data_IF_236397219286
#
_entry.id   IF_236397219286
#
_cell.length_a   1.000
_cell.length_b   1.000
_cell.length_c   1.000
_cell.angle_alpha   90.00
_cell.angle_beta   90.00
_cell.angle_gamma   90.00
#
_symmetry.space_group_name_H-M   'P 1'
#
loop_
_entity.id
_entity.type
_entity.pdbx_description
1 polymer ?
#
# COMPACT_ATOMS: atom_id res chain seq x y z
N UNK A 1 16.47 7.86 0.42
CA UNK A 1 16.08 7.48 1.62
C UNK A 1 16.23 8.20 3.03
N UNK A 2 15.96 9.05 3.23
CA UNK A 2 16.17 9.44 4.35
C UNK A 2 15.90 8.70 5.64
N UNK A 3 17.28 8.16 6.52
CA UNK A 3 17.40 7.55 7.17
C UNK A 3 16.23 7.49 8.84
N UNK A 4 14.50 6.96 8.99
CA UNK A 4 13.93 6.94 10.33
C UNK A 4 15.14 6.70 11.27
N UNK A 5 15.82 7.08 11.91
CA UNK A 5 16.51 7.53 12.87
C UNK A 5 15.59 8.51 14.10
N UNK A 6 15.47 7.63 15.02
CA UNK A 6 15.10 7.99 16.56
C UNK A 6 15.97 8.21 17.57
N UNK A 7 16.75 8.77 18.12
CA UNK A 7 17.39 8.54 19.62
C UNK A 7 16.95 8.00 20.36
N UNK A 8 17.36 7.11 21.25
CA UNK A 8 16.63 6.61 22.33
C UNK A 8 17.18 7.21 23.49
N UNK A 9 16.39 7.06 24.86
CA UNK A 9 16.78 7.78 25.99
C UNK A 9 18.46 7.78 26.12
N UNK A 10 18.88 7.13 25.86
CA UNK A 10 20.24 6.64 25.71
C UNK A 10 21.44 7.71 24.97
N UNK A 11 20.39 7.91 23.61
CA UNK A 11 21.51 8.96 22.91
C UNK A 11 21.91 7.86 21.55
N UNK A 12 21.54 6.68 21.25
CA UNK A 12 21.87 5.62 20.36
C UNK A 12 20.86 5.74 19.16
N UNK A 13 21.73 5.95 18.51
CA UNK A 13 20.56 6.09 16.75
C UNK A 13 19.64 4.63 16.81
N UNK A 14 18.68 4.67 16.90
CA UNK A 14 17.72 3.83 16.24
C UNK A 14 17.97 3.39 14.95
N UNK A 15 17.67 2.41 14.05
CA UNK A 15 18.13 2.08 12.82
C UNK A 15 16.65 1.18 12.85
N UNK A 16 15.85 1.63 11.54
CA UNK A 16 14.50 0.40 10.91
C UNK A 16 14.75 -0.60 11.02
N UNK A 17 16.26 -1.84 11.21
CA UNK A 17 16.22 -2.83 11.46
C UNK A 17 16.54 -3.43 12.59
N UNK A 18 16.88 -2.54 13.76
CA UNK A 18 17.02 -2.71 15.01
C UNK A 18 15.76 -2.93 15.73
N UNK A 19 14.82 -1.60 15.55
CA UNK A 19 13.21 -1.43 15.84
C UNK A 19 12.19 -2.67 15.05
N UNK A 20 12.29 -2.57 14.23
CA UNK A 20 11.85 -4.28 13.90
C UNK A 20 11.90 -5.59 14.07
N UNK A 21 13.53 -5.58 14.46
CA UNK A 21 14.37 -6.90 15.10
C UNK A 21 13.59 -6.99 16.25
N UNK A 22 13.14 -5.75 17.15
CA UNK A 22 12.76 -6.14 18.31
C UNK A 22 10.99 -6.60 18.48
N UNK A 23 10.21 -5.47 17.64
CA UNK A 23 9.38 -6.08 17.28
C UNK A 23 9.03 -7.33 16.86
N UNK A 24 9.62 -7.83 15.96
CA UNK A 24 9.85 -9.17 15.51
C UNK A 24 9.88 -10.41 16.55
N UNK A 25 10.70 -9.88 17.61
CA UNK A 25 10.99 -10.93 18.35
C UNK A 25 10.20 -11.16 19.48
N UNK A 26 9.18 -10.22 19.84
CA UNK A 26 8.11 -9.87 20.53
C UNK A 26 6.63 -10.29 19.58
N UNK A 27 6.63 -10.36 18.71
CA UNK A 27 5.38 -11.61 17.86
C UNK A 27 5.70 -12.07 17.56
N UNK A 28 6.93 -12.77 17.11
CA UNK A 28 7.12 -13.84 16.81
C UNK A 28 8.34 -14.65 17.26
N UNK A 29 7.75 -16.28 17.48
CA UNK A 29 8.85 -16.91 17.69
C UNK A 29 10.40 -17.14 17.60
N UNK A 30 10.48 -17.30 16.01
CA UNK A 30 11.66 -16.87 15.20
C UNK A 30 11.24 -16.44 13.89
N UNK A 31 12.27 -14.88 13.69
CA UNK A 31 12.47 -14.34 12.70
C UNK A 31 13.52 -13.05 12.36
N UNK A 32 14.14 -13.02 11.40
CA UNK A 32 15.13 -12.38 11.01
C UNK A 32 14.87 -11.27 10.44
N UNK A 33 15.30 -9.95 10.48
CA UNK A 33 15.02 -8.96 9.96
C UNK A 33 16.53 -8.32 9.45
N UNK A 34 16.95 -8.01 7.79
CA UNK A 34 17.97 -6.98 7.36
C UNK A 34 17.22 -5.70 6.46
N UNK A 35 18.53 -4.50 6.57
CA UNK A 35 17.96 -3.71 5.83
C UNK A 35 19.24 -3.62 5.18
N UNK A 36 18.74 -2.91 3.88
CA UNK A 36 19.64 -2.90 2.38
C UNK A 36 19.77 -1.00 3.02
N UNK A 37 20.96 -1.14 3.15
CA UNK A 37 21.02 0.42 3.37
C UNK A 37 21.19 1.06 2.20
N UNK A 38 21.17 0.92 0.46
CA UNK A 38 21.38 1.35 -0.41
C UNK A 38 19.89 1.89 -1.28
N UNK A 39 19.29 0.59 -0.56
CA UNK A 39 17.24 1.14 -0.95
C UNK A 39 16.51 1.59 -0.02
N UNK A 40 16.89 1.33 1.24
CA UNK A 40 16.33 1.52 2.35
C UNK A 40 15.17 0.62 2.92
N UNK A 41 14.69 -0.49 1.85
CA UNK A 41 14.13 -1.86 2.13
C UNK A 41 14.79 -2.60 3.42
N UNK A 42 13.44 -3.18 4.45
CA UNK A 42 13.64 -4.32 5.51
C UNK A 42 13.29 -5.33 5.01
N UNK A 43 14.00 -6.57 4.76
CA UNK A 43 13.39 -7.55 4.63
C UNK A 43 12.79 -8.06 5.75
N UNK A 44 11.68 -8.61 6.41
CA UNK A 44 11.47 -9.56 7.56
C UNK A 44 10.85 -11.00 7.20
N UNK A 45 11.84 -11.92 7.68
CA UNK A 45 11.45 -13.34 7.36
C UNK A 45 11.16 -13.80 8.63
N UNK A 46 9.65 -14.50 8.40
CA UNK A 46 9.37 -15.19 9.06
C UNK A 46 9.06 -16.47 8.69
N UNK A 47 9.46 -17.30 9.36
CA UNK A 47 9.51 -18.84 8.52
C UNK A 47 9.98 -19.21 7.32
N UNK A 48 9.49 -19.28 6.28
CA UNK A 48 9.72 -19.56 4.78
C UNK A 48 9.37 -18.33 3.94
N UNK A 49 8.89 -17.46 4.46
CA UNK A 49 8.40 -16.34 3.98
C UNK A 49 8.92 -14.80 3.85
N UNK A 50 9.55 -14.53 2.93
CA UNK A 50 9.98 -13.01 3.22
C UNK A 50 8.68 -11.80 3.18
N UNK A 51 9.16 -10.97 3.41
CA UNK A 51 8.15 -9.75 4.17
C UNK A 51 9.12 -8.18 3.46
N UNK A 52 9.20 -7.96 2.54
CA UNK A 52 10.03 -6.36 2.06
C UNK A 52 8.98 -5.60 2.32
N UNK A 53 10.03 -4.64 3.31
CA UNK A 53 8.98 -3.40 4.20
C UNK A 53 9.75 -2.30 4.13
N UNK A 54 8.63 -1.11 3.49
CA UNK A 54 9.49 0.23 4.17
C UNK A 54 9.16 0.95 5.54
N UNK A 55 10.24 1.19 6.59
CA UNK A 55 9.90 2.00 7.76
C UNK A 55 9.39 3.68 7.49
N UNK A 56 8.00 3.86 7.09
CA UNK A 56 7.49 5.21 7.22
C UNK A 56 7.37 5.42 8.12
N UNK A 57 7.30 5.33 9.30
CA UNK A 57 7.14 6.27 10.44
C UNK A 57 8.01 5.54 11.70
N UNK A 58 8.35 6.10 12.60
CA UNK A 58 8.45 5.86 14.09
C UNK A 58 8.56 7.04 15.15
N UNK A 59 8.02 6.45 16.12
CA UNK A 59 7.71 7.56 17.13
C UNK A 59 7.84 7.13 18.17
N UNK A 60 8.15 7.76 19.29
CA UNK A 60 8.42 7.32 20.84
C UNK A 60 6.77 7.81 21.39
N UNK A 61 6.34 6.44 22.39
CA UNK A 61 5.28 6.81 22.60
C UNK A 61 5.28 6.61 24.28
N UNK A 62 4.53 7.07 25.12
CA UNK A 62 4.27 6.42 26.57
C UNK A 62 3.79 5.57 26.66
N UNK A 63 4.18 4.61 28.15
CA UNK A 63 3.29 3.11 28.07
C UNK A 63 2.09 3.08 28.28
N UNK A 64 1.37 3.93 28.48
CA UNK A 64 -0.13 4.09 28.19
C UNK A 64 -0.73 3.48 26.92
N UNK A 65 -0.26 3.57 25.89
CA UNK A 65 -0.29 3.29 24.66
C UNK A 65 0.09 1.51 24.86
N UNK A 66 -0.62 0.67 24.12
CA UNK A 66 -0.94 -0.84 24.06
C UNK A 66 -0.10 -1.24 23.26
N UNK A 67 1.30 -2.46 23.44
CA UNK A 67 2.30 -2.84 22.90
C UNK A 67 1.25 -3.92 22.09
N UNK A 68 2.22 -4.25 20.85
CA UNK A 68 1.72 -5.29 19.97
C UNK A 68 1.73 -4.59 18.33
N UNK A 69 0.77 -5.50 17.65
CA UNK A 69 1.03 -5.16 16.12
C UNK A 69 -0.38 -5.21 15.77
N UNK A 70 -0.58 -4.36 14.90
CA UNK A 70 -1.99 -3.95 14.34
C UNK A 70 -1.90 -3.42 12.94
N UNK A 71 -3.21 -3.83 12.18
CA UNK A 71 -2.85 -3.34 10.77
C UNK A 71 -4.04 -2.11 10.85
N UNK A 72 -3.82 -0.79 10.51
CA UNK A 72 -4.22 0.21 10.06
C UNK A 72 -5.32 0.06 9.17
N UNK A 73 -6.50 1.09 8.86
CA UNK A 73 -7.26 1.00 7.72
C UNK A 73 -6.78 1.16 6.99
N UNK A 74 -6.13 2.01 6.39
CA UNK A 74 -4.72 1.79 5.06
C UNK A 74 -4.05 0.78 4.87
N UNK A 75 -4.12 -0.24 5.69
CA UNK A 75 -3.47 -1.57 5.31
C UNK A 75 -1.93 -1.70 5.56
N UNK A 76 -1.31 0.08 6.18
CA UNK A 76 -0.14 -0.07 6.84
C UNK A 76 -0.14 -1.27 8.17
N UNK A 77 1.17 -1.45 8.74
CA UNK A 77 1.40 -2.01 9.97
C UNK A 77 1.69 -1.35 10.65
N UNK A 78 0.87 -0.86 12.12
CA UNK A 78 1.55 -0.48 13.14
C UNK A 78 2.33 -1.62 14.33
N UNK A 79 3.52 -1.18 15.03
CA UNK A 79 4.30 -2.04 15.62
C UNK A 79 4.23 -1.61 17.05
N UNK A 80 3.86 -1.71 18.63
CA UNK A 80 3.91 -0.75 19.13
C UNK A 80 4.71 -1.77 20.37
N UNK A 81 6.51 -1.57 20.48
CA UNK A 81 7.03 -2.37 22.10
C UNK A 81 8.10 -1.57 22.42
N UNK A 82 8.46 -1.45 23.59
CA UNK A 82 9.12 -0.87 24.65
C UNK A 82 8.90 0.70 24.10
N UNK A 83 7.55 1.28 24.41
CA UNK A 83 7.41 2.62 24.21
C UNK A 83 7.88 3.14 22.77
N UNK A 84 8.48 2.36 21.92
CA UNK A 84 8.52 2.77 20.29
C UNK A 84 7.60 2.36 19.68
N UNK A 85 6.87 3.06 19.02
CA UNK A 85 5.13 2.95 17.63
C UNK A 85 6.35 3.14 16.23
N UNK A 86 6.35 1.91 15.65
CA UNK A 86 6.72 1.36 14.67
C UNK A 86 6.02 1.34 13.15
N UNK A 87 5.65 2.61 11.84
CA UNK A 87 4.52 2.17 11.18
C UNK A 87 5.57 1.55 10.00
N UNK A 88 4.68 0.44 9.39
CA UNK A 88 5.39 -0.11 7.91
C UNK A 88 4.33 -0.14 7.43
N UNK A 89 5.22 -0.41 5.26
CA UNK A 89 4.10 -0.56 4.39
C UNK A 89 5.31 -1.37 4.26
N UNK A 90 4.35 -2.13 2.82
CA UNK A 90 4.81 -2.62 1.73
C UNK A 90 5.69 -2.31 0.71
N UNK A 91 7.24 -2.92 0.40
CA UNK A 91 7.86 -2.05 -0.58
C UNK A 91 8.16 -3.76 -1.71
N UNK A 92 8.31 -2.94 -2.66
CA UNK A 92 9.00 -3.85 -3.68
C UNK A 92 10.22 -4.18 -2.81
N UNK A 93 10.89 -6.28 -3.38
CA UNK A 93 12.04 -6.22 -3.56
C UNK A 93 13.12 -6.02 -3.41
N UNK A 94 13.26 -5.50 -5.02
CA UNK A 94 14.11 -4.80 -5.80
C UNK A 94 13.62 -3.61 -5.95
N UNK A 95 13.58 -2.56 -5.50
CA UNK A 95 13.10 -1.08 -5.75
C UNK A 95 13.92 -0.68 -7.24
N UNK A 96 15.15 -0.69 -7.34
CA UNK A 96 15.66 -0.33 -8.02
C UNK A 96 15.66 -1.01 -9.38
N UNK A 97 15.90 -2.45 -9.82
CA UNK A 97 15.26 -2.73 -10.66
C UNK A 97 13.74 -2.76 -11.30
N UNK A 98 12.67 -2.90 -10.43
CA UNK A 98 11.25 -1.96 -10.24
C UNK A 98 11.08 -0.96 -10.93
N UNK A 99 11.49 -0.02 -10.66
CA UNK A 99 11.84 1.53 -11.05
C UNK A 99 12.49 1.26 -12.61
N UNK A 100 13.89 0.56 -12.90
CA UNK A 100 14.18 0.62 -13.87
C UNK A 100 13.66 0.29 -15.52
N UNK A 101 12.95 -1.08 -14.59
CA UNK A 101 11.96 -1.60 -15.92
C UNK A 101 10.83 -1.15 -15.93
N UNK A 102 10.05 0.09 -15.12
CA UNK A 102 9.20 0.96 -15.85
C UNK A 102 9.36 2.29 -17.09
N UNK A 103 11.10 2.47 -16.40
CA UNK A 103 11.63 3.25 -17.42
C UNK A 103 11.52 2.81 -18.73
N UNK A 104 12.12 1.58 -18.56
CA UNK A 104 11.98 0.94 -19.91
C UNK A 104 10.76 0.72 -20.42
N UNK A 105 9.79 1.15 -20.17
CA UNK A 105 8.07 0.46 -20.23
C UNK A 105 8.00 1.92 -20.99
N UNK A 106 8.85 3.53 -20.79
CA UNK A 106 8.26 4.62 -21.02
C UNK A 106 7.24 5.64 -20.18
N UNK A 107 7.29 4.85 -18.79
CA UNK A 107 6.85 5.52 -18.54
C UNK A 107 7.96 6.34 -17.39
N UNK A 108 7.03 7.47 -16.76
CA UNK A 108 8.01 8.81 -16.03
C UNK A 108 7.43 8.84 -15.09
N UNK A 109 8.11 9.41 -13.98
CA UNK A 109 7.93 10.12 -12.53
C UNK A 109 7.03 8.80 -11.69
N UNK A 110 7.75 7.59 -12.20
CA UNK A 110 7.56 6.63 -11.00
C UNK A 110 8.03 7.06 -9.90
N UNK A 111 7.06 7.11 -8.69
CA UNK A 111 7.38 7.23 -7.38
C UNK A 111 6.71 6.39 -6.36
N UNK A 112 7.49 5.72 -5.39
CA UNK A 112 7.40 4.95 -4.38
C UNK A 112 7.41 5.68 -3.23
N UNK A 113 6.02 6.36 -2.75
CA UNK A 113 5.81 7.41 -1.70
C UNK A 113 6.29 6.92 -0.11
N UNK A 114 6.45 7.37 0.94
CA UNK A 114 6.28 6.93 1.88
C UNK A 114 5.24 6.18 2.71
N UNK A 115 4.03 6.11 2.20
CA UNK A 115 3.20 5.33 2.53
C UNK A 115 2.63 4.11 1.52
N UNK A 116 4.18 3.58 1.22
CA UNK A 116 4.05 2.54 -0.14
C UNK A 116 3.25 2.39 -1.44
N UNK A 117 2.69 3.53 -1.34
CA UNK A 117 1.82 3.92 -2.32
C UNK A 117 2.78 3.95 -3.90
N UNK A 118 2.71 3.02 -4.84
CA UNK A 118 3.25 3.25 -6.05
C UNK A 118 2.38 4.62 -7.20
N UNK A 119 3.00 6.07 -7.19
CA UNK A 119 2.37 7.01 -8.52
C UNK A 119 3.19 7.02 -9.83
N UNK A 120 2.91 6.84 -10.76
CA UNK A 120 2.78 7.36 -12.07
C UNK A 120 1.62 7.94 -12.65
N UNK A 121 2.06 8.65 -13.35
CA UNK A 121 1.19 9.97 -14.00
C UNK A 121 1.21 8.67 -15.62
N UNK A 122 0.11 8.75 -15.97
CA UNK A 122 0.16 8.41 -17.73
C UNK A 122 -0.19 9.43 -18.46
N UNK A 123 0.38 9.17 -19.77
CA UNK A 123 -0.03 10.35 -21.15
C UNK A 123 -0.94 11.03 -21.54
N UNK A 124 -2.26 10.12 -20.56
CA UNK A 124 -3.54 10.61 -20.91
C UNK A 124 -4.10 11.52 -19.51
N UNK A 125 -3.46 11.89 -18.66
CA UNK A 125 -3.18 12.74 -17.26
C UNK A 125 -3.92 11.84 -16.21
N UNK A 126 -4.00 10.14 -16.18
CA UNK A 126 -4.68 9.72 -15.08
C UNK A 126 -3.25 9.70 -14.02
N UNK A 127 -3.44 9.24 -12.91
CA UNK A 127 -2.39 9.13 -11.80
C UNK A 127 -2.83 7.84 -11.44
N UNK A 128 -1.76 5.96 -11.55
CA UNK A 128 -2.13 5.37 -11.05
C UNK A 128 -1.50 5.42 -9.57
N UNK A 129 -2.72 4.53 -8.64
CA UNK A 129 -2.25 4.09 -7.43
C UNK A 129 -2.32 2.87 -6.54
N UNK A 130 -1.38 2.37 -6.82
CA UNK A 130 -1.64 0.93 -6.59
C UNK A 130 -0.04 1.05 -5.03
N UNK A 131 -0.22 -0.34 -4.51
CA UNK A 131 0.89 -1.19 -3.59
C UNK A 131 0.93 -2.13 -3.39
N UNK A 132 2.40 -2.37 -3.47
CA UNK A 132 2.96 -4.14 -3.16
C UNK A 132 2.24 -4.91 -2.02
N UNK A 133 1.82 -6.05 -2.47
CA UNK A 133 2.07 -6.94 -0.99
C UNK A 133 2.71 -7.09 -0.15
N UNK A 134 2.36 -7.32 0.59
CA UNK A 134 3.60 -7.76 1.97
C UNK A 134 4.55 -9.00 1.47
N UNK A 135 4.10 -9.71 1.00
CA UNK A 135 4.71 -11.06 1.08
C UNK A 135 5.20 -10.94 -1.03
N UNK A 136 6.14 -12.23 -0.53
CA UNK A 136 6.61 -12.66 -1.57
C UNK A 136 6.35 -13.87 -2.41
N UNK A 137 5.74 -14.09 -2.91
CA UNK A 137 6.12 -15.51 -3.89
C UNK A 137 6.99 -16.14 -4.03
N UNK A 138 7.72 -17.13 -3.59
CA UNK A 138 9.10 -17.25 -3.57
C UNK A 138 9.23 -18.46 -4.96
N UNK A 139 10.49 -18.37 -5.46
CA UNK A 139 10.26 -18.82 -7.13
C UNK A 139 10.10 -20.88 -6.26
N UNK A 140 9.67 -21.70 -7.60
CA UNK A 140 9.41 -22.97 -6.93
C UNK A 140 11.13 -23.58 -7.57
N UNK A 141 12.35 -22.76 -7.90
CA UNK A 141 13.50 -23.25 -8.52
C UNK A 141 13.69 -23.45 -9.89
N UNK A 142 12.57 -23.04 -10.62
CA UNK A 142 12.57 -22.98 -11.81
C UNK A 142 12.84 -21.55 -13.05
N UNK A 143 12.99 -20.48 -12.29
CA UNK A 143 13.61 -19.18 -13.07
C UNK A 143 14.76 -19.04 -13.02
N UNK A 144 14.96 -18.61 -14.28
CA UNK A 144 16.00 -18.10 -15.75
C UNK A 144 16.84 -17.31 -14.77
N UNK A 145 18.17 -17.22 -14.18
CA UNK A 145 18.96 -16.64 -13.36
C UNK A 145 19.40 -15.85 -14.57
N UNK A 146 18.88 -14.84 -15.44
CA UNK A 146 18.95 -13.81 -16.17
C UNK A 146 17.72 -13.13 -16.73
N UNK A 147 17.36 -12.06 -16.81
CA UNK A 147 16.46 -11.05 -17.10
C UNK A 147 16.14 -9.89 -16.49
N UNK A 148 14.99 -8.91 -17.03
CA UNK A 148 14.91 -8.18 -16.36
C UNK A 148 13.41 -8.07 -15.73
N UNK A 149 13.14 -7.40 -14.78
CA UNK A 149 11.45 -7.51 -14.29
C UNK A 149 10.57 -7.65 -14.95
N UNK A 150 9.43 -8.06 -15.21
CA UNK A 150 8.72 -8.06 -15.82
C UNK A 150 7.12 -8.01 -15.06
N UNK A 151 6.37 -7.31 -16.30
CA UNK A 151 5.04 -6.86 -15.46
C UNK A 151 3.99 -7.77 -16.24
N UNK A 152 3.06 -8.06 -15.37
CA UNK A 152 1.51 -8.91 -16.01
C UNK A 152 1.16 -7.51 -15.15
N UNK A 153 -0.27 -7.52 -16.44
CA UNK A 153 -1.56 -6.87 -16.22
C UNK A 153 -2.73 -7.64 -15.77
N UNK A 154 -3.12 -7.17 -14.90
CA UNK A 154 -4.56 -8.26 -14.09
C UNK A 154 -5.26 -8.25 -15.42
N UNK A 155 -6.17 -9.77 -15.65
CA UNK A 155 -7.46 -10.06 -16.47
C UNK A 155 -9.00 -10.08 -15.64
N UNK A 156 -9.80 -10.00 -16.62
CA UNK A 156 -11.32 -10.64 -15.72
C UNK A 156 -12.10 -9.48 -15.19
N UNK A 157 -12.56 -9.39 -14.23
CA UNK A 157 -13.23 -8.23 -13.80
C UNK A 157 -12.89 -7.29 -12.52
N UNK A 158 -13.08 -6.11 -12.81
CA UNK A 158 -11.91 -4.49 -11.66
C UNK A 158 -12.60 -5.19 -10.05
N UNK A 159 -13.58 -5.56 -10.25
CA UNK A 159 -14.09 -5.74 -8.73
C UNK A 159 -13.26 -7.36 -7.86
N UNK A 160 -12.98 -8.15 -8.94
CA UNK A 160 -12.51 -9.81 -8.63
C UNK A 160 -11.14 -9.35 -7.63
N UNK A 161 -11.18 -10.20 -6.71
CA UNK A 161 -9.80 -10.07 -5.35
C UNK A 161 -8.77 -10.54 -6.29
N UNK A 162 -8.36 -11.36 -6.96
CA UNK A 162 -7.31 -11.44 -7.98
C UNK A 162 -7.40 -10.46 -9.23
N UNK A 163 -8.02 -9.61 -9.42
CA UNK A 163 -7.66 -8.39 -10.48
C UNK A 163 -6.45 -7.67 -9.41
N UNK A 164 -5.06 -8.33 -9.81
CA UNK A 164 -4.30 -7.45 -9.68
C UNK A 164 -2.41 -7.57 -10.50
N UNK A 165 -2.54 -6.56 -10.81
CA UNK A 165 -0.76 -6.79 -11.36
C UNK A 165 -0.18 -7.30 -10.53
N UNK A 166 0.90 -8.45 -11.55
CA UNK A 166 2.30 -8.94 -10.80
C UNK A 166 3.33 -8.53 -11.18
N UNK A 167 4.64 -8.72 -10.40
CA UNK A 167 5.67 -7.65 -11.29
C UNK A 167 6.53 -9.78 -10.50
N UNK A 168 7.03 -10.16 -11.53
CA UNK A 168 8.05 -11.11 -11.79
C UNK A 168 9.18 -10.61 -12.36
N UNK A 169 10.29 -11.07 -10.99
CA UNK A 169 11.75 -10.81 -10.51
C UNK A 169 12.66 -11.94 -11.61
N UNK A 170 13.83 -11.33 -11.86
CA UNK A 170 14.96 -12.43 -12.35
C UNK A 170 14.84 -13.16 -11.80
N UNK A 171 15.39 -14.12 -10.24
CA UNK A 171 15.41 -14.72 -9.49
C UNK A 171 14.26 -15.73 -9.79
N UNK A 172 13.17 -15.57 -10.42
CA UNK A 172 11.95 -16.32 -10.30
C UNK A 172 10.84 -15.69 -9.38
N UNK A 173 10.89 -15.02 -8.14
CA UNK A 173 9.92 -14.82 -7.40
C UNK A 173 9.06 -13.74 -7.99
N UNK A 174 7.63 -13.67 -7.43
CA UNK A 174 6.73 -12.81 -7.81
C UNK A 174 6.18 -11.38 -6.57
N UNK A 175 5.65 -10.36 -7.04
CA UNK A 175 4.60 -9.73 -5.86
C UNK A 175 3.67 -9.41 -6.49
N UNK A 176 2.90 -8.68 -5.76
CA UNK A 176 1.56 -8.18 -6.04
C UNK A 176 1.63 -6.97 -5.93
N UNK A 177 1.27 -5.65 -7.11
CA UNK A 177 0.40 -4.72 -6.74
C UNK A 177 -0.59 -4.83 -6.61
N UNK A 178 -1.27 -4.37 -5.35
CA UNK A 178 -2.77 -4.36 -5.24
C UNK A 178 -2.94 -3.05 -5.20
N UNK A 179 -4.22 -3.18 -6.06
CA UNK A 179 -4.99 -0.87 -5.86
C UNK A 179 -5.34 -0.81 -4.70
N UNK A 180 -5.08 0.55 -4.43
CA UNK A 180 -5.09 1.45 -3.00
C UNK A 180 -6.01 2.73 -2.97
N UNK A 181 -6.67 3.15 -2.84
CA UNK A 181 -7.52 4.50 -2.35
C UNK A 181 -6.53 5.41 -2.64
N UNK A 182 -6.63 6.18 -3.66
CA UNK A 182 -5.18 7.38 -3.86
C UNK A 182 -4.80 8.49 -2.78
N UNK A 183 -6.34 8.73 -1.89
CA UNK A 183 -6.61 10.26 -0.95
C UNK A 183 -6.97 9.70 0.41
N UNK A 184 -5.96 9.86 1.20
CA UNK A 184 -6.06 9.02 2.42
C UNK A 184 -7.24 9.73 3.23
N UNK A 185 -7.59 11.09 2.59
CA UNK A 185 -8.69 11.35 3.28
C UNK A 185 -10.12 10.70 3.18
N UNK A 186 -10.32 10.04 2.46
CA UNK A 186 -11.30 8.81 2.24
C UNK A 186 -11.11 7.99 3.87
N UNK A 187 -10.14 7.72 4.37
CA UNK A 187 -10.13 6.97 5.76
C UNK A 187 -11.26 7.73 6.48
N UNK A 188 -10.31 8.96 7.13
CA UNK A 188 -11.25 10.09 8.01
C UNK A 188 -12.65 9.88 7.66
N UNK A 189 -12.91 10.59 6.27
CA UNK A 189 -14.49 10.35 5.74
C UNK A 189 -15.09 9.40 6.92
N UNK A 190 -14.57 8.04 6.10
CA UNK A 190 -15.67 6.98 6.42
C UNK A 190 -15.78 6.83 7.97
N UNK A 191 -14.55 7.46 8.86
CA UNK A 191 -14.42 7.15 10.19
C UNK A 191 -15.72 8.37 10.72
N UNK A 192 -15.75 9.52 10.04
CA UNK A 192 -16.47 10.49 10.53
C UNK A 192 -17.86 10.16 10.44
N UNK A 193 -18.64 9.64 9.61
CA UNK A 193 -19.91 8.78 9.02
C UNK A 193 -19.70 7.48 10.19
N UNK A 194 -18.72 7.49 11.27
CA UNK A 194 -19.02 6.10 11.95
C UNK A 194 -18.83 4.76 11.12
N UNK A 195 -17.95 4.88 9.98
CA UNK A 195 -17.73 3.38 9.59
C UNK A 195 -16.27 2.66 9.59
N UNK A 196 -16.66 1.36 10.32
CA UNK A 196 -15.79 0.98 10.42
C UNK A 196 -14.69 0.43 8.75
N UNK A 197 -13.43 0.78 8.72
CA UNK A 197 -12.93 0.53 7.46
C UNK A 197 -11.27 -0.24 7.59
N UNK A 198 -11.29 -0.88 6.62
CA UNK A 198 -9.71 -2.13 7.00
C UNK A 198 -9.10 -2.52 5.55
N UNK A 199 -8.12 -2.23 5.20
CA UNK A 199 -7.72 -3.20 3.75
C UNK A 199 -6.90 -4.54 4.12
N UNK A 200 -7.60 -5.43 2.81
CA UNK A 200 -6.83 -6.49 2.89
C UNK A 200 -5.65 -6.33 1.97
N UNK A 201 -4.74 -6.45 2.52
CA UNK A 201 -3.34 -6.28 1.85
C UNK A 201 -2.95 -7.57 1.41
N UNK A 202 -3.71 -8.55 0.77
CA UNK A 202 -3.21 -9.31 -0.09
C UNK A 202 -4.55 -9.39 -1.70
N UNK A 203 -5.35 -8.35 -1.08
CA UNK A 203 -6.59 -8.89 -2.31
C UNK A 203 -6.43 -7.03 -2.94
N UNK A 204 -6.10 -6.15 -1.90
CA UNK A 204 -6.58 -5.04 -2.14
C UNK A 204 -7.95 -4.04 -1.94
N UNK A 205 -8.68 -5.05 -1.28
CA UNK A 205 -10.43 -4.98 -0.87
C UNK A 205 -10.38 -4.37 0.14
N UNK A 206 -11.15 -3.23 0.43
CA UNK A 206 -11.56 -2.56 1.51
C UNK A 206 -12.79 -3.41 2.22
N UNK A 207 -13.10 -3.56 3.28
CA UNK A 207 -14.50 -3.67 4.12
C UNK A 207 -14.48 -2.12 4.63
N UNK A 208 -15.61 -1.70 4.46
CA UNK A 208 -16.11 -0.25 5.23
C UNK A 208 -17.68 -0.61 5.23
N UNK A 209 -17.81 -0.77 6.75
CA UNK A 209 -19.07 -1.39 7.53
C UNK A 209 -19.52 -3.05 7.37
N UNK A 210 -20.47 -3.12 6.44
CA UNK A 210 -20.53 -4.57 6.12
C UNK A 210 -20.52 -4.74 4.92
N UNK A 211 -19.87 -3.76 3.72
CA UNK A 211 -19.68 -3.88 2.33
C UNK A 211 -18.39 -3.77 2.45
N UNK A 212 -18.02 -4.13 1.05
CA UNK A 212 -16.71 -4.71 0.33
C UNK A 212 -16.69 -3.88 -1.12
N UNK A 213 -15.38 -3.66 -0.94
CA UNK A 213 -15.06 -2.34 -2.48
C UNK A 213 -13.63 -3.04 -2.86
N UNK A 214 -13.51 -2.68 -4.23
CA UNK A 214 -12.15 -2.85 -4.67
C UNK A 214 -11.44 -1.44 -5.39
N UNK A 215 -10.62 -1.01 -4.79
CA UNK A 215 -10.15 0.42 -5.54
C UNK A 215 -10.09 0.14 -7.01
N UNK A 216 -10.04 1.05 -8.01
CA UNK A 216 -9.64 1.22 -9.51
C UNK A 216 -8.51 1.48 -8.97
N UNK A 217 -6.97 0.76 -9.82
CA UNK A 217 -5.73 1.48 -10.21
C UNK A 217 -5.60 2.83 -10.31
N UNK A 218 -6.73 3.73 -11.20
CA UNK A 218 -6.48 4.68 -11.79
C UNK A 218 -7.33 5.72 -10.92
N UNK A 219 -6.57 6.95 -10.87
CA UNK A 219 -7.52 7.95 -10.54
C UNK A 219 -7.51 9.29 -11.92
N UNK A 220 -9.06 9.42 -12.16
CA UNK A 220 -9.01 10.16 -12.76
C UNK A 220 -8.89 12.05 -12.89
N UNK A 221 -8.27 12.17 -13.53
CA UNK A 221 -8.15 14.07 -13.63
C UNK A 221 -9.21 14.51 -13.24
N UNK A 222 -9.31 15.69 -12.30
CA UNK A 222 -10.43 16.48 -11.88
C UNK A 222 -11.33 17.11 -12.97
N UNK A 223 -12.82 16.50 -13.82
CA UNK A 223 -13.78 16.86 -14.40
C UNK A 223 -14.08 18.44 -13.96
N UNK A 224 -14.85 19.01 -14.47
CA UNK A 224 -15.33 20.16 -14.61
C UNK A 224 -16.76 19.46 -13.21
N UNK A 225 -17.59 18.54 -14.17
CA UNK A 225 -18.78 17.50 -13.67
C UNK A 225 -18.48 17.27 -12.22
N UNK A 226 -17.64 16.61 -12.07
CA UNK A 226 -16.99 15.83 -10.63
C UNK A 226 -16.71 17.38 -9.94
N UNK A 227 -15.98 18.14 -9.97
CA UNK A 227 -15.60 19.70 -9.44
C UNK A 227 -16.93 19.84 -8.77
N UNK A 228 -18.20 20.06 -9.99
CA UNK A 228 -19.06 20.68 -9.21
C UNK A 228 -19.93 20.12 -8.22
N UNK A 229 -20.03 18.34 -8.58
CA UNK A 229 -20.27 17.58 -7.71
C UNK A 229 -19.59 18.03 -6.16
N UNK A 230 -18.27 17.69 -6.11
CA UNK A 230 -17.66 17.65 -5.38
C UNK A 230 -17.82 18.86 -4.10
N UNK A 231 -17.66 20.21 -4.53
CA UNK A 231 -18.65 21.48 -3.80
C UNK A 231 -19.63 21.29 -3.48
N UNK A 232 -21.04 20.66 -3.98
CA UNK A 232 -22.12 20.45 -3.61
C UNK A 232 -22.25 19.11 -2.62
N UNK A 233 -21.17 18.05 -2.32
CA UNK A 233 -21.57 16.85 -1.26
C UNK A 233 -20.66 16.71 -0.67
N UNK A 234 -19.30 17.43 -0.41
CA UNK A 234 -18.03 17.14 -0.21
C UNK A 234 -18.40 17.30 1.16
N UNK A 235 -17.76 16.04 2.59
CA UNK A 235 -18.43 16.21 3.42
C UNK A 235 -17.29 16.86 4.46
N UNK A 236 -16.99 17.15 5.74
CA UNK A 236 -16.10 17.79 6.49
C UNK A 236 -14.14 17.58 6.19
N UNK A 237 -14.43 16.39 5.68
CA UNK A 237 -12.79 15.69 5.02
C UNK A 237 -12.59 16.64 3.67
N UNK A 238 -13.27 16.61 2.71
CA UNK A 238 -13.23 17.41 1.59
C UNK A 238 -13.69 15.75 0.69
N UNK A 239 -14.27 15.04 1.03
CA UNK A 239 -14.45 14.06 0.25
C UNK A 239 -15.92 13.55 -0.11
N UNK A 240 -16.68 13.71 -1.83
CA UNK A 240 -17.49 13.35 -1.81
C UNK A 240 -18.13 11.85 -2.56
N UNK A 241 -19.52 11.02 -2.09
CA UNK A 241 -19.01 10.05 -2.78
C UNK A 241 -20.08 9.96 -3.66
N UNK A 242 -20.29 9.95 -4.95
CA UNK A 242 -21.37 9.23 -5.92
C UNK A 242 -21.58 7.95 -6.24
N UNK A 243 -22.56 7.32 -6.29
CA UNK A 243 -23.09 5.99 -6.49
C UNK A 243 -23.18 5.81 -7.92
N UNK A 244 -22.43 4.77 -8.80
CA UNK A 244 -22.81 4.29 -10.08
C UNK A 244 -22.87 2.65 -10.17
N UNK A 245 -22.53 2.32 -11.22
CA UNK A 245 -22.44 0.91 -11.68
C UNK A 245 -21.60 0.63 -12.94
N UNK A 246 -20.09 1.01 -12.24
CA UNK A 246 -19.02 1.57 -13.01
C UNK A 246 -19.07 0.25 -14.31
N UNK A 247 -18.72 -1.07 -13.69
CA UNK A 247 -18.61 -2.29 -14.45
C UNK A 247 -19.51 -3.00 -15.24
N UNK A 248 -20.72 -2.45 -14.58
CA UNK A 248 -22.09 -2.65 -15.09
C UNK A 248 -22.57 -4.16 -14.61
N UNK A 249 -22.33 -5.08 -13.84
CA UNK A 249 -22.03 -6.14 -12.81
C UNK A 249 -23.45 -5.56 -12.14
N UNK A 250 -24.28 -4.43 -11.80
CA UNK A 250 -25.48 -4.72 -10.82
C UNK A 250 -25.36 -4.75 -9.25
N UNK A 251 -24.04 -4.34 -9.05
CA UNK A 251 -23.84 -3.74 -8.05
C UNK A 251 -23.33 -2.63 -7.86
N UNK A 252 -23.48 -2.14 -6.57
CA UNK A 252 -23.44 -0.67 -6.12
C UNK A 252 -21.89 -0.07 -6.03
N UNK A 253 -21.20 0.73 -7.13
CA UNK A 253 -19.97 1.20 -7.08
C UNK A 253 -20.00 2.92 -6.67
N UNK A 254 -18.90 3.22 -6.14
CA UNK A 254 -18.95 4.27 -5.79
C UNK A 254 -17.65 5.05 -6.45
N UNK A 255 -18.02 6.46 -7.20
CA UNK A 255 -16.88 7.30 -7.51
C UNK A 255 -16.47 8.18 -6.24
N UNK A 256 -15.11 7.73 -5.71
CA UNK A 256 -14.61 9.31 -4.89
C UNK A 256 -14.17 10.12 -5.00
N UNK A 257 -14.83 11.54 -4.65
CA UNK A 257 -14.34 11.96 -5.58
C UNK A 257 -13.69 13.07 -4.12
N UNK A 258 -12.31 13.88 -4.45
CA UNK A 258 -11.46 14.47 -3.83
C UNK A 258 -11.06 15.45 -4.76
N UNK A 259 -9.75 16.30 -3.94
CA UNK A 259 -9.14 17.06 -4.44
C UNK A 259 -8.00 16.38 -5.40
N UNK A 260 -7.85 15.19 -5.09
CA UNK A 260 -6.71 14.06 -5.99
C UNK A 260 -7.20 13.76 -7.41
N UNK A 261 -8.19 14.07 -7.55
CA UNK A 261 -9.10 13.95 -8.98
C UNK A 261 -10.74 12.91 -8.44
N UNK A 262 -10.90 12.03 -9.06
CA UNK A 262 -12.09 10.75 -9.09
C UNK A 262 -11.17 9.66 -9.59
N UNK A 263 -11.89 8.67 -8.41
CA UNK A 263 -11.37 7.15 -8.11
C UNK A 263 -12.36 6.21 -7.90
N UNK A 264 -12.70 5.36 -9.10
CA UNK A 264 -14.10 4.23 -8.73
C UNK A 264 -13.62 3.87 -7.62
N UNK A 265 -14.43 2.78 -6.97
CA UNK A 265 -14.02 1.84 -6.36
C UNK A 265 -15.52 0.87 -6.27
N UNK A 266 -15.04 -0.50 -6.90
CA UNK A 266 -15.67 -1.30 -7.31
C UNK A 266 -16.78 -2.20 -6.09
N UNK A 267 -17.91 -2.46 -5.78
CA UNK A 267 -18.29 -3.25 -5.38
C UNK A 267 -18.10 -5.00 -4.98
N UNK A 268 -17.99 -5.52 -4.26
CA UNK A 268 -17.60 -7.08 -4.46
C UNK A 268 -18.37 -7.61 -3.38
N UNK A 269 -18.82 -8.85 -4.28
CA UNK A 269 -19.88 -9.55 -3.61
C UNK A 269 -19.35 -11.10 -3.39
#
# INVERSE_FOLDING_TARGET
PKKAVVADESGAELTAEAVLSSSVSEGFSSGTVTADESTGVVSVVIGETTFPVNVAEVKLVPDSVPEGIRALPDGSILSVSNGIATTVVPAPADPVAFSSALVDTGLSDVAIESNGKVSLSTADGNSFAGRFDFGITESDGQGSTGGSVEFEAPTGEPSDPAYVYTVNYPDGSSQKILPLVADTTVFDSLGGLGLGVSTDTSTGVMSVGNASFKPAYFVLPMSTDAQSYLDSNRDASGVAYRPTDANGDGVTDYEIISNSGVQVVYGVE
#
